data_IF_581218916149
#
_entry.id   IF_581218916149
#
_cell.length_a   1.000
_cell.length_b   1.000
_cell.length_c   1.000
_cell.angle_alpha   90.00
_cell.angle_beta   90.00
_cell.angle_gamma   90.00
#
_symmetry.space_group_name_H-M   'P 1'
#
loop_
_entity.id
_entity.type
_entity.pdbx_description
1 polymer ?
#
# COMPACT_ATOMS: atom_id res chain seq x y z
N UNK A 1 25.78 -16.81 -21.62
CA UNK A 1 24.60 -16.36 -21.97
C UNK A 1 23.39 -17.17 -21.14
N UNK A 2 22.82 -16.79 -20.15
CA UNK A 2 21.69 -17.12 -19.27
C UNK A 2 20.49 -17.53 -19.86
N UNK A 3 20.07 -18.77 -19.55
CA UNK A 3 19.14 -19.84 -20.17
C UNK A 3 17.58 -19.36 -19.24
N UNK A 4 17.40 -18.31 -18.70
CA UNK A 4 16.23 -18.35 -17.77
C UNK A 4 15.85 -17.02 -17.09
N UNK A 5 15.89 -16.19 -18.68
CA UNK A 5 14.80 -14.99 -18.13
C UNK A 5 13.81 -15.07 -19.18
N UNK A 6 12.98 -15.63 -19.08
CA UNK A 6 11.64 -15.71 -19.76
C UNK A 6 11.52 -14.17 -20.43
N UNK A 7 11.46 -14.13 -21.72
CA UNK A 7 11.24 -12.80 -22.41
C UNK A 7 10.12 -11.81 -21.96
N UNK A 8 10.30 -10.87 -21.34
CA UNK A 8 9.83 -9.72 -20.56
C UNK A 8 8.42 -9.56 -21.90
N UNK A 9 7.21 -9.83 -21.15
CA UNK A 9 5.98 -9.42 -22.68
C UNK A 9 6.18 -8.36 -22.70
N UNK A 10 5.63 -8.40 -24.28
CA UNK A 10 5.59 -6.96 -24.84
C UNK A 10 4.46 -6.34 -24.14
N UNK A 11 3.63 -7.22 -24.35
CA UNK A 11 2.27 -6.51 -23.89
C UNK A 11 2.16 -5.10 -22.29
N UNK A 12 2.71 -7.02 -21.63
CA UNK A 12 3.35 -6.66 -20.58
C UNK A 12 3.88 -5.03 -20.13
N UNK A 13 4.98 -4.64 -20.99
CA UNK A 13 5.65 -3.66 -20.87
C UNK A 13 5.03 -2.17 -21.81
N UNK A 14 3.83 -2.60 -22.76
CA UNK A 14 3.01 -1.62 -23.17
C UNK A 14 1.95 -1.20 -22.24
N UNK A 15 1.77 -2.35 -21.18
CA UNK A 15 1.03 -1.56 -19.71
C UNK A 15 1.56 -0.90 -18.88
N UNK A 16 2.55 -1.50 -18.35
CA UNK A 16 3.40 -0.82 -17.46
C UNK A 16 3.87 1.14 -18.05
N UNK A 17 4.14 0.93 -19.56
CA UNK A 17 4.70 2.27 -20.69
C UNK A 17 3.14 3.26 -20.28
N UNK A 18 1.63 2.59 -20.29
CA UNK A 18 0.63 3.33 -20.63
C UNK A 18 0.77 3.93 -18.91
N UNK A 19 0.72 2.95 -17.94
CA UNK A 19 0.81 3.86 -16.78
C UNK A 19 1.63 4.87 -16.43
N UNK A 20 2.94 4.22 -16.68
CA UNK A 20 3.70 4.99 -15.90
C UNK A 20 3.89 6.80 -16.74
N UNK A 21 3.26 6.20 -18.36
CA UNK A 21 3.39 7.85 -18.74
C UNK A 21 2.08 8.96 -18.22
N UNK A 22 1.27 8.51 -17.21
CA UNK A 22 0.01 9.09 -16.50
C UNK A 22 1.02 9.85 -15.24
N UNK A 23 1.89 9.27 -14.69
CA UNK A 23 2.95 9.91 -13.41
C UNK A 23 4.00 10.82 -13.59
N UNK A 24 4.64 11.11 -14.63
CA UNK A 24 5.52 11.96 -15.49
C UNK A 24 5.45 12.96 -15.10
N UNK A 25 4.17 13.90 -14.72
CA UNK A 25 3.91 14.92 -14.33
C UNK A 25 4.61 15.10 -12.52
N UNK A 26 4.27 14.24 -12.22
CA UNK A 26 4.96 14.19 -10.59
C UNK A 26 6.29 14.26 -10.43
N UNK A 27 7.33 14.72 -9.68
CA UNK A 27 8.38 14.55 -9.15
C UNK A 27 8.98 13.37 -8.71
N UNK A 28 10.04 13.04 -9.26
CA UNK A 28 10.81 12.17 -9.64
C UNK A 28 10.55 10.84 -8.53
N UNK A 29 10.62 11.14 -7.24
CA UNK A 29 10.35 10.33 -6.28
C UNK A 29 9.01 9.72 -6.55
N UNK A 30 8.38 10.55 -6.87
CA UNK A 30 7.01 9.76 -7.15
C UNK A 30 6.62 8.99 -8.22
N UNK A 31 7.23 8.71 -9.35
CA UNK A 31 7.39 8.26 -10.89
C UNK A 31 7.72 7.17 -10.69
N UNK A 32 7.49 6.08 -11.34
CA UNK A 32 7.74 4.79 -11.67
C UNK A 32 9.49 4.60 -12.03
N UNK A 33 10.25 4.10 -11.36
CA UNK A 33 11.63 3.76 -11.61
C UNK A 33 11.49 3.04 -12.80
N UNK A 34 12.76 3.48 -13.53
CA UNK A 34 12.96 2.51 -15.18
C UNK A 34 13.17 1.10 -14.97
N UNK A 35 14.24 0.97 -14.01
CA UNK A 35 14.26 -0.55 -13.19
C UNK A 35 12.93 -1.37 -12.79
N UNK A 36 11.86 -0.89 -12.62
CA UNK A 36 10.53 -1.47 -12.32
C UNK A 36 9.81 -1.68 -13.78
N UNK A 37 10.53 -1.51 -14.95
CA UNK A 37 9.47 -1.64 -16.18
C UNK A 37 9.70 -2.72 -16.51
N UNK A 38 10.39 -3.97 -16.43
CA UNK A 38 10.96 -5.30 -16.44
C UNK A 38 9.90 -6.09 -15.49
N UNK A 39 10.13 -5.81 -14.34
CA UNK A 39 9.56 -6.41 -12.95
C UNK A 39 8.28 -6.53 -13.12
N UNK A 40 7.77 -5.40 -13.54
CA UNK A 40 6.04 -4.79 -13.65
C UNK A 40 5.55 -5.90 -14.64
N UNK A 41 6.14 -6.03 -16.19
CA UNK A 41 5.43 -6.40 -17.17
C UNK A 41 5.05 -7.66 -17.09
N UNK A 42 5.18 -8.81 -16.85
CA UNK A 42 4.79 -9.89 -16.09
C UNK A 42 3.21 -10.15 -15.54
N UNK A 43 3.94 -9.16 -14.19
CA UNK A 43 2.28 -9.55 -13.45
C UNK A 43 1.13 -8.76 -13.97
N UNK A 44 1.50 -7.41 -14.37
CA UNK A 44 0.53 -6.42 -15.56
C UNK A 44 -0.18 -7.13 -16.55
N UNK A 45 0.49 -8.18 -17.19
CA UNK A 45 0.15 -8.61 -17.82
C UNK A 45 -0.80 -9.95 -17.79
N UNK A 46 -0.76 -10.79 -16.18
CA UNK A 46 -1.21 -11.63 -16.25
C UNK A 46 -2.92 -11.09 -15.39
N UNK A 47 -3.09 -9.55 -15.01
CA UNK A 47 -3.93 -8.83 -14.93
C UNK A 47 -5.22 -9.24 -16.03
N UNK A 48 -4.91 -8.75 -17.61
CA UNK A 48 -5.91 -9.24 -18.36
C UNK A 48 -5.98 -7.83 -18.42
N UNK A 49 -5.43 -6.52 -18.14
CA UNK A 49 -5.53 -5.12 -18.15
C UNK A 49 -4.83 -4.79 -19.86
N UNK A 50 -5.90 -3.57 -20.34
CA UNK A 50 -5.50 -3.31 -21.64
C UNK A 50 -4.91 -1.60 -21.47
N UNK A 51 -4.15 -1.41 -22.17
CA UNK A 51 -3.51 -0.07 -22.48
C UNK A 51 -4.82 0.98 -21.89
N UNK A 52 -5.65 1.40 -22.12
CA UNK A 52 -6.74 2.06 -21.69
C UNK A 52 -7.21 2.26 -20.26
N UNK A 53 -7.07 0.70 -19.56
CA UNK A 53 -7.10 0.31 -18.33
C UNK A 53 -6.29 1.05 -17.55
N UNK A 54 -4.78 0.52 -17.87
CA UNK A 54 -3.81 1.24 -17.29
C UNK A 54 -3.47 2.31 -17.80
N UNK A 55 -4.09 3.44 -18.46
CA UNK A 55 -4.22 4.73 -18.28
C UNK A 55 -5.22 5.39 -17.13
N UNK A 56 -6.31 5.04 -17.06
CA UNK A 56 -7.42 5.22 -15.78
C UNK A 56 -6.76 4.98 -14.85
N UNK A 57 -5.69 3.29 -14.14
CA UNK A 57 -5.51 3.18 -13.27
C UNK A 57 -4.20 4.47 -12.99
N UNK A 58 -3.50 4.61 -13.97
CA UNK A 58 -2.55 5.90 -13.58
C UNK A 58 -2.75 7.25 -13.35
N UNK A 59 -4.15 7.56 -14.11
CA UNK A 59 -4.58 8.82 -13.48
C UNK A 59 -5.30 9.18 -11.95
N UNK A 60 -5.85 7.68 -11.69
CA UNK A 60 -6.62 7.73 -10.47
C UNK A 60 -5.30 7.30 -9.18
N UNK A 61 -4.23 6.88 -9.67
CA UNK A 61 -2.98 6.58 -8.83
C UNK A 61 -2.42 7.90 -8.53
N UNK A 62 -2.39 8.65 -9.86
CA UNK A 62 -1.56 10.49 -9.28
C UNK A 62 -2.86 11.42 -8.71
N UNK A 63 -3.62 10.63 -8.41
CA UNK A 63 -4.62 11.86 -7.62
C UNK A 63 -4.88 11.14 -6.37
N UNK A 64 -4.75 10.59 -6.19
CA UNK A 64 -5.01 9.22 -5.04
C UNK A 64 -3.66 9.54 -4.00
N UNK A 65 -2.76 9.29 -4.40
CA UNK A 65 -1.22 8.34 -3.92
C UNK A 65 -0.47 9.75 -3.87
N UNK A 66 0.26 10.17 -2.89
CA UNK A 66 1.75 10.97 -2.53
C UNK A 66 2.81 10.40 -2.90
N UNK A 67 2.71 8.58 -3.23
CA UNK A 67 3.81 7.78 -3.00
C UNK A 67 4.41 7.00 -4.43
N UNK A 68 5.30 6.86 -4.05
CA UNK A 68 5.92 5.79 -5.32
C UNK A 68 4.82 4.99 -5.54
N UNK A 69 4.28 4.22 -6.71
CA UNK A 69 3.76 3.06 -7.16
C UNK A 69 4.84 1.73 -6.89
N UNK A 70 3.55 1.38 -5.81
CA UNK A 70 3.60 -0.35 -5.08
C UNK A 70 3.35 -1.05 -6.42
N UNK A 71 3.53 -1.97 -6.94
CA UNK A 71 2.85 -2.95 -7.87
C UNK A 71 1.88 -3.87 -7.12
N UNK A 72 1.81 -4.35 -6.21
CA UNK A 72 0.62 -5.40 -5.89
C UNK A 72 -0.37 -4.20 -5.46
N UNK A 73 -0.07 -3.11 -5.35
CA UNK A 73 -1.03 -1.94 -5.44
C UNK A 73 -1.81 -1.41 -6.38
N UNK A 74 -1.34 -1.95 -7.61
CA UNK A 74 -1.39 -0.69 -9.12
C UNK A 74 -2.33 -2.19 -9.49
N UNK A 75 -1.89 -4.09 -9.42
CA UNK A 75 -2.53 -4.94 -9.53
C UNK A 75 -3.87 -5.13 -8.87
N UNK A 76 -3.53 -4.65 -7.72
CA UNK A 76 -5.10 -4.68 -6.65
C UNK A 76 -6.17 -3.77 -7.61
N UNK A 77 -5.49 -2.25 -7.82
CA UNK A 77 -6.38 -1.37 -8.52
C UNK A 77 -7.21 -1.65 -9.96
N UNK A 78 -6.49 -2.38 -10.43
CA UNK A 78 -6.30 -2.96 -11.83
C UNK A 78 -7.29 -4.01 -11.91
N UNK A 79 -7.43 -4.71 -11.10
CA UNK A 79 -8.39 -5.76 -10.90
C UNK A 79 -9.83 -5.31 -10.07
N UNK A 80 -9.47 -4.46 -9.14
CA UNK A 80 -10.47 -3.42 -8.73
C UNK A 80 -11.37 -2.70 -10.11
N UNK A 81 -10.93 -2.02 -11.19
CA UNK A 81 -11.19 -1.66 -12.12
C UNK A 81 -12.08 -2.76 -12.94
N UNK A 82 -11.26 -3.88 -13.60
CA UNK A 82 -12.04 -5.00 -14.39
C UNK A 82 -12.94 -5.61 -13.60
N UNK A 83 -13.34 -5.92 -12.70
CA UNK A 83 -14.47 -6.59 -11.51
C UNK A 83 -15.39 -5.18 -11.46
N UNK A 84 -15.23 -4.35 -11.27
CA UNK A 84 -16.32 -3.51 -10.79
C UNK A 84 -16.34 -2.09 -11.82
N UNK A 85 -15.72 -2.40 -12.58
CA UNK A 85 -16.00 -1.41 -13.96
C UNK A 85 -15.49 0.51 -13.72
N UNK A 86 -14.79 0.55 -12.73
CA UNK A 86 -14.50 1.73 -11.73
C UNK A 86 -13.80 1.54 -11.13
N UNK A 87 -13.05 2.16 -11.22
CA UNK A 87 -12.12 2.71 -9.71
C UNK A 87 -12.64 3.53 -8.84
N UNK A 88 -12.32 3.54 -7.42
CA UNK A 88 -12.72 4.35 -6.37
C UNK A 88 -12.72 5.85 -6.34
N UNK A 89 -13.09 6.48 -5.71
CA UNK A 89 -12.63 7.97 -5.59
C UNK A 89 -11.38 8.43 -4.48
N UNK A 90 -10.98 7.42 -3.74
CA UNK A 90 -10.13 7.22 -3.00
C UNK A 90 -9.08 6.09 -2.73
N UNK A 91 -8.07 6.42 -2.17
CA UNK A 91 -7.24 4.92 -2.23
C UNK A 91 -7.41 3.79 -1.44
N UNK A 92 -7.35 2.71 -1.85
CA UNK A 92 -7.52 0.92 -1.79
C UNK A 92 -7.14 0.93 -0.51
N UNK A 93 -7.15 0.58 0.93
CA UNK A 93 -6.75 -0.12 2.10
C UNK A 93 -6.06 -1.22 1.81
N UNK A 94 -4.93 -1.60 1.87
CA UNK A 94 -4.34 -3.38 1.42
C UNK A 94 -4.87 -4.23 2.87
N UNK A 95 -4.28 -5.44 2.63
CA UNK A 95 -4.96 -5.81 3.94
C UNK A 95 -4.46 -5.53 5.26
N UNK A 96 -2.78 -5.23 5.12
CA UNK A 96 -2.06 -4.67 6.68
C UNK A 96 -3.27 -3.57 6.92
N UNK A 97 -3.52 -2.72 6.35
CA UNK A 97 -4.56 -1.54 7.31
C UNK A 97 -5.46 -1.90 7.41
N UNK A 98 -6.00 -2.71 7.36
CA UNK A 98 -7.45 -3.00 7.45
C UNK A 98 -7.47 -4.13 8.36
N UNK A 99 -6.53 -4.86 8.72
CA UNK A 99 -6.24 -5.54 9.64
C UNK A 99 -5.91 -4.68 11.11
N UNK A 100 -4.89 -3.75 11.00
CA UNK A 100 -4.48 -2.86 11.79
C UNK A 100 -5.99 -2.28 12.47
N UNK A 101 -6.72 -1.46 11.52
CA UNK A 101 -7.96 -0.89 11.78
C UNK A 101 -8.51 -1.96 12.65
N UNK A 102 -8.84 -3.14 12.04
CA UNK A 102 -9.68 -4.34 13.26
C UNK A 102 -8.92 -4.37 13.99
N UNK A 103 -7.56 -4.66 14.57
CA UNK A 103 -7.54 -4.58 16.03
C UNK A 103 -7.63 -3.31 16.56
N UNK A 104 -7.18 -2.53 16.34
CA UNK A 104 -7.41 -0.83 17.17
C UNK A 104 -8.81 -0.43 17.12
N UNK A 105 -10.08 -0.79 16.39
CA UNK A 105 -10.97 -1.02 16.84
C UNK A 105 -11.58 -1.59 18.03
N UNK A 106 -10.83 -2.83 18.06
CA UNK A 106 -11.66 -3.84 18.73
C UNK A 106 -10.88 -3.32 20.26
N UNK A 107 -9.78 -2.63 20.29
CA UNK A 107 -9.12 -2.34 22.00
C UNK A 107 -9.47 -1.02 22.01
N UNK A 108 -10.44 -0.13 20.99
CA UNK A 108 -10.89 0.74 21.35
C UNK A 108 -12.35 0.45 22.19
N UNK A 109 -13.08 -0.95 21.49
CA UNK A 109 -14.21 -1.64 22.35
C UNK A 109 -13.78 -1.97 23.48
N UNK A 110 -12.93 -2.37 23.94
CA UNK A 110 -12.79 -2.83 25.50
C UNK A 110 -11.90 -2.03 26.38
N UNK A 111 -12.17 -0.46 25.55
CA UNK A 111 -12.27 0.19 26.55
C UNK A 111 -10.34 0.99 26.82
N UNK A 112 -9.45 0.49 25.89
CA UNK A 112 -8.20 0.31 26.14
C UNK A 112 -7.91 1.70 25.63
N UNK A 113 -6.37 2.65 25.83
CA UNK A 113 -6.17 3.64 25.72
C UNK A 113 -5.63 3.95 24.21
N UNK A 114 -5.58 4.74 23.51
CA UNK A 114 -5.49 4.94 21.97
C UNK A 114 -4.10 4.93 21.73
N UNK A 115 -3.20 5.00 22.33
CA UNK A 115 -2.01 5.72 22.26
C UNK A 115 -1.29 4.71 23.26
N UNK A 116 -1.49 4.37 23.99
CA UNK A 116 -0.97 2.97 24.47
C UNK A 116 -0.96 1.46 23.70
N UNK A 117 -2.51 1.71 22.94
CA UNK A 117 -2.74 0.62 21.90
C UNK A 117 -1.74 0.75 20.75
N UNK A 118 -1.18 1.71 20.61
CA UNK A 118 -0.42 1.88 19.07
C UNK A 118 0.84 1.40 19.25
N UNK A 119 1.52 2.07 20.45
CA UNK A 119 2.67 1.79 20.73
C UNK A 119 2.84 0.03 21.60
N UNK A 120 1.45 -0.74 21.75
CA UNK A 120 1.76 -2.12 22.27
C UNK A 120 1.82 -2.76 20.84
N UNK A 121 0.73 -2.19 20.36
CA UNK A 121 1.18 -2.99 18.53
C UNK A 121 2.68 -3.31 17.86
N UNK A 122 3.04 -1.62 18.43
CA UNK A 122 4.54 -1.59 17.25
C UNK A 122 5.17 -2.10 18.14
N UNK A 123 5.25 -2.62 19.40
CA UNK A 123 6.30 -3.77 20.20
C UNK A 123 5.70 -5.43 19.91
N UNK A 124 4.47 -5.61 19.71
CA UNK A 124 4.19 -6.67 19.35
C UNK A 124 4.32 -6.95 18.10
N UNK A 125 4.43 -6.48 17.34
CA UNK A 125 4.94 -6.63 15.84
C UNK A 125 6.38 -6.66 15.95
N UNK A 126 6.97 -6.45 16.64
CA UNK A 126 8.34 -6.13 16.60
C UNK A 126 9.07 -7.61 17.19
N UNK A 127 8.22 -7.75 18.05
CA UNK A 127 8.96 -9.00 19.07
C UNK A 127 8.69 -10.36 17.82
N UNK A 128 7.50 -10.06 17.39
CA UNK A 128 6.64 -11.48 16.47
C UNK A 128 7.70 -11.47 15.72
N UNK A 129 8.01 -10.58 14.85
CA UNK A 129 9.07 -10.57 13.38
C UNK A 129 10.28 -11.08 14.16
N UNK A 130 11.03 -10.08 14.95
CA UNK A 130 12.12 -10.82 15.54
C UNK A 130 12.42 -12.39 15.84
N UNK A 131 10.97 -12.66 16.61
CA UNK A 131 11.13 -14.56 17.03
C UNK A 131 10.84 -15.35 15.63
N UNK A 132 10.48 -14.50 14.41
CA UNK A 132 10.09 -15.62 13.55
C UNK A 132 10.95 -15.87 12.57
N UNK A 133 12.47 -14.26 12.47
CA UNK A 133 13.76 -14.57 11.70
C UNK A 133 14.64 -15.44 12.71
N UNK A 134 14.88 -14.96 14.00
CA UNK A 134 15.12 -15.84 14.89
C UNK A 134 15.46 -17.50 14.84
N UNK A 135 14.13 -18.07 14.66
CA UNK A 135 13.78 -19.31 14.22
C UNK A 135 14.04 -19.92 13.21
N UNK A 136 13.76 -19.24 11.90
CA UNK A 136 13.47 -19.56 10.87
C UNK A 136 15.10 -19.36 10.38
N UNK A 137 15.97 -18.30 10.69
CA UNK A 137 17.68 -17.41 9.91
C UNK A 137 18.14 -17.24 11.29
N UNK A 138 18.65 -18.33 11.61
CA UNK A 138 19.55 -18.57 13.09
C UNK A 138 21.00 -17.77 12.79
N UNK A 139 21.14 -17.58 11.48
CA UNK A 139 22.09 -17.06 11.06
C UNK A 139 22.47 -15.96 10.65
N UNK A 140 21.24 -14.99 10.29
CA UNK A 140 21.07 -13.61 10.36
C UNK A 140 21.66 -12.43 10.77
N UNK A 141 22.29 -11.61 10.26
CA UNK A 141 23.19 -10.29 11.58
C UNK A 141 21.63 -9.46 12.32
N UNK A 142 21.48 -9.29 13.53
CA UNK A 142 20.70 -8.65 14.14
C UNK A 142 20.70 -7.22 13.58
N UNK A 143 21.88 -6.77 12.77
CA UNK A 143 21.98 -5.55 11.96
C UNK A 143 20.93 -5.15 10.68
N UNK A 144 20.74 -6.37 10.10
CA UNK A 144 20.34 -6.80 9.14
C UNK A 144 18.77 -6.61 9.63
N UNK A 145 18.08 -7.80 10.65
CA UNK A 145 16.75 -7.33 11.41
C UNK A 145 16.35 -5.92 11.47
N UNK A 146 17.01 -5.18 12.65
CA UNK A 146 16.89 -3.72 12.45
C UNK A 146 16.57 -2.83 11.86
N UNK A 147 17.34 -3.30 10.20
CA UNK A 147 17.04 -2.40 8.96
C UNK A 147 15.83 -2.90 8.51
N UNK A 148 15.38 -4.39 8.78
CA UNK A 148 14.15 -4.50 7.92
C UNK A 148 13.25 -3.54 9.34
N UNK A 149 12.90 -3.69 10.67
CA UNK A 149 11.73 -3.23 11.18
C UNK A 149 11.98 -1.79 11.31
N UNK A 150 13.24 -0.60 10.98
CA UNK A 150 13.77 0.52 10.53
C UNK A 150 12.61 1.14 9.00
N UNK A 151 12.69 -0.10 8.26
CA UNK A 151 12.50 0.06 6.55
C UNK A 151 11.08 -0.26 6.74
N UNK A 152 10.12 -0.97 7.65
CA UNK A 152 9.09 -1.01 7.85
C UNK A 152 8.69 0.50 8.05
N UNK A 153 8.92 0.68 9.64
CA UNK A 153 8.91 2.36 10.58
C UNK A 153 8.31 3.33 8.84
N UNK A 154 9.85 3.45 8.44
CA UNK A 154 9.73 4.45 7.32
C UNK A 154 8.80 4.46 6.09
N UNK A 155 8.63 3.33 5.90
CA UNK A 155 7.06 2.70 4.86
C UNK A 155 5.52 3.40 5.11
N UNK A 156 5.77 2.97 6.79
CA UNK A 156 4.56 3.42 7.21
C UNK A 156 4.23 4.90 7.66
N UNK A 157 5.46 5.62 7.96
CA UNK A 157 5.69 7.22 7.72
C UNK A 157 5.17 7.64 6.62
N UNK A 158 6.09 6.83 5.67
CA UNK A 158 5.37 7.64 3.95
C UNK A 158 4.08 7.91 3.31
N UNK A 159 3.54 6.86 4.01
CA UNK A 159 2.27 6.63 3.68
C UNK A 159 0.94 7.08 4.21
N UNK A 160 1.56 7.85 5.93
CA UNK A 160 0.45 8.27 6.94
C UNK A 160 0.03 9.74 6.41
N UNK A 161 0.49 10.73 6.44
CA UNK A 161 -0.28 11.68 5.93
C UNK A 161 -1.66 11.89 4.69
N UNK A 162 -1.17 11.06 3.89
CA UNK A 162 -2.34 10.29 3.19
C UNK A 162 -3.81 9.79 3.64
N UNK A 163 -3.02 8.57 4.21
CA UNK A 163 -4.22 8.23 5.21
C UNK A 163 -4.88 8.85 6.74
N UNK A 164 -4.18 9.98 7.06
CA UNK A 164 -4.91 11.04 7.80
C UNK A 164 -5.40 11.83 7.03
N UNK A 165 -5.13 12.46 5.78
CA UNK A 165 -6.23 12.82 5.67
C UNK A 165 -7.26 12.81 4.84
N UNK A 166 -7.30 11.96 4.17
CA UNK A 166 -8.58 10.98 3.65
C UNK A 166 -9.76 10.46 4.82
N UNK A 167 -9.01 9.59 6.27
CA UNK A 167 -10.11 9.79 7.12
C UNK A 167 -10.85 10.80 8.07
N UNK A 168 -9.55 12.08 7.79
CA UNK A 168 -10.19 13.53 8.21
C UNK A 168 -10.89 14.34 7.13
N UNK A 169 -11.12 13.86 6.25
CA UNK A 169 -12.03 14.14 5.49
C UNK A 169 -13.25 13.11 5.37
N UNK A 170 -13.04 12.01 6.10
CA UNK A 170 -14.39 11.15 6.17
C UNK A 170 -14.81 10.16 5.08
N UNK A 171 -13.52 10.19 4.49
CA UNK A 171 -13.26 9.31 3.24
C UNK A 171 -12.46 7.99 3.42
N UNK A 172 -12.30 7.10 2.31
CA UNK A 172 -11.96 6.00 2.21
C UNK A 172 -12.14 4.63 3.06
N UNK A 173 -11.65 3.58 2.71
CA UNK A 173 -11.85 2.68 3.69
C UNK A 173 -11.24 2.53 5.35
N UNK A 174 -10.85 3.31 5.72
CA UNK A 174 -10.11 3.49 6.93
C UNK A 174 -10.95 4.79 7.70
N UNK A 175 -11.98 5.59 7.15
CA UNK A 175 -12.62 6.34 7.65
C UNK A 175 -13.15 6.45 8.66
N UNK A 176 -13.64 5.07 9.49
CA UNK A 176 -13.89 4.53 10.85
C UNK A 176 -12.84 4.94 11.89
N UNK A 177 -11.63 5.03 11.17
CA UNK A 177 -10.60 5.08 12.54
C UNK A 177 -10.78 6.80 12.77
N UNK A 178 -11.91 7.54 12.28
CA UNK A 178 -12.01 8.83 12.52
C UNK A 178 -12.37 9.34 13.78
N UNK A 179 -13.42 8.75 14.26
CA UNK A 179 -13.83 9.05 15.87
C UNK A 179 -12.67 8.22 16.36
N UNK A 180 -11.78 7.61 16.63
CA UNK A 180 -10.42 6.78 17.37
C UNK A 180 -9.49 7.84 17.27
N UNK A 181 -8.77 8.45 15.64
CA UNK A 181 -7.51 9.23 16.09
C UNK A 181 -7.61 10.74 15.99
N UNK A 182 -9.46 11.32 16.12
CA UNK A 182 -9.51 13.00 15.86
C UNK A 182 -10.29 13.29 17.11
N UNK A 183 -10.66 12.04 18.16
CA UNK A 183 -12.03 12.47 18.84
C UNK A 183 -13.30 12.90 18.19
N UNK A 184 -13.69 12.54 17.42
CA UNK A 184 -14.47 12.89 16.66
C UNK A 184 -15.79 12.18 17.29
N UNK A 185 -16.75 12.73 18.13
CA UNK A 185 -17.59 12.45 18.43
C UNK A 185 -18.71 11.70 17.61
N UNK A 186 -18.94 10.51 17.14
CA UNK A 186 -20.21 9.98 15.93
C UNK A 186 -21.24 10.55 15.87
N UNK A 187 -21.71 11.59 16.40
CA UNK A 187 -22.62 12.71 16.42
C UNK A 187 -23.12 13.62 15.12
N UNK A 188 -22.44 13.60 14.17
CA UNK A 188 -22.84 14.39 13.02
C UNK A 188 -22.97 13.07 11.59
N UNK A 189 -23.71 12.17 11.27
CA UNK A 189 -24.52 11.59 10.52
C UNK A 189 -26.08 11.87 10.63
N UNK A 190 -26.57 12.90 10.62
CA UNK A 190 -28.02 12.67 9.77
C UNK A 190 -28.29 13.32 8.69
#
# INVERSE_FOLDING_TARGET
MNIFEEPVSLMGYQLVKAFAAQLAHLPEERQLRQSSYDMWSTPLAETGANESQMKLVGEWYATNHQTAPALGYVIHATQELLSRGSLPQHRLAGTIELNAMAILLAAQQLGLSTDDCGQAIMLAGTLAHLSLYRRKHKSVSRDYLRIEVEGMARMSDYAADEILDEIACGKGDLRALGGYLFNRDDAEQQ
#
